data_IF_820337128680
#
_entry.id   IF_820337128680
#
_cell.length_a   1.000
_cell.length_b   1.000
_cell.length_c   1.000
_cell.angle_alpha   90.00
_cell.angle_beta   90.00
_cell.angle_gamma   90.00
#
_symmetry.space_group_name_H-M   'P 1'
#
loop_
_entity.id
_entity.type
_entity.pdbx_description
1 polymer ?
#
# COMPACT_ATOMS: atom_id res chain seq x y z
N UNK A 1 -30.68 18.00 -19.46
CA UNK A 1 -29.51 16.50 -19.33
C UNK A 1 -31.27 15.42 -20.07
N UNK A 2 -30.65 14.50 -20.18
CA UNK A 2 -31.02 13.05 -20.39
C UNK A 2 -30.85 12.58 -18.96
N UNK A 3 -31.49 11.86 -18.71
CA UNK A 3 -31.46 10.91 -17.51
C UNK A 3 -30.17 10.18 -17.56
N UNK A 4 -30.40 9.53 -18.88
CA UNK A 4 -28.83 8.62 -19.40
C UNK A 4 -27.62 9.27 -19.05
N UNK A 5 -27.28 10.53 -19.05
CA UNK A 5 -26.48 11.52 -19.29
C UNK A 5 -26.70 11.71 -17.83
N UNK A 6 -27.09 11.90 -17.09
CA UNK A 6 -27.03 12.29 -15.92
C UNK A 6 -26.37 10.46 -15.01
N UNK A 7 -26.52 9.61 -15.20
CA UNK A 7 -26.66 8.27 -14.64
C UNK A 7 -25.04 8.31 -15.11
N UNK A 8 -24.35 8.77 -16.25
CA UNK A 8 -22.66 8.47 -16.81
C UNK A 8 -22.53 9.02 -15.96
N UNK A 9 -22.66 10.77 -15.84
CA UNK A 9 -21.80 11.75 -15.08
C UNK A 9 -21.55 11.27 -13.40
N UNK A 10 -22.78 10.62 -12.71
CA UNK A 10 -22.57 10.30 -11.72
C UNK A 10 -21.67 8.90 -11.05
N UNK A 11 -21.67 8.15 -12.48
CA UNK A 11 -20.63 7.26 -12.71
C UNK A 11 -19.07 7.36 -12.88
N UNK A 12 -18.93 8.27 -13.91
CA UNK A 12 -17.81 9.18 -13.95
C UNK A 12 -17.04 9.67 -12.69
N UNK A 13 -17.76 10.77 -12.14
CA UNK A 13 -17.44 11.23 -10.90
C UNK A 13 -17.32 10.42 -9.96
N UNK A 14 -17.88 9.21 -9.82
CA UNK A 14 -18.13 8.29 -8.51
C UNK A 14 -16.39 7.34 -8.83
N UNK A 15 -16.35 7.52 -9.83
CA UNK A 15 -14.93 6.82 -10.24
C UNK A 15 -13.44 7.58 -10.02
N UNK A 16 -13.78 8.76 -10.88
CA UNK A 16 -12.75 10.23 -10.54
C UNK A 16 -12.68 10.21 -8.88
N UNK A 17 -13.59 10.40 -7.95
CA UNK A 17 -13.51 10.54 -6.61
C UNK A 17 -12.70 9.56 -5.86
N UNK A 18 -12.84 8.12 -6.58
CA UNK A 18 -12.02 7.25 -6.10
C UNK A 18 -10.44 7.10 -5.99
N UNK A 19 -10.17 7.74 -4.95
CA UNK A 19 -8.43 7.58 -4.26
C UNK A 19 -8.20 6.29 -4.49
N UNK A 20 -7.18 6.10 -5.81
CA UNK A 20 -7.03 4.68 -6.22
C UNK A 20 -5.58 4.33 -5.74
N UNK A 21 -5.11 5.20 -4.94
CA UNK A 21 -3.78 4.78 -4.15
C UNK A 21 -3.65 5.84 -2.79
N UNK A 22 -3.64 5.32 -1.49
CA UNK A 22 -3.57 5.82 -0.21
C UNK A 22 -1.67 5.72 -0.12
N UNK A 23 -1.52 7.13 0.51
CA UNK A 23 -0.16 6.76 1.02
C UNK A 23 -0.06 6.42 2.38
N UNK A 24 0.30 5.45 3.31
CA UNK A 24 -0.01 4.84 4.41
C UNK A 24 1.42 4.23 5.43
N UNK A 25 1.67 4.71 6.29
CA UNK A 25 2.82 4.62 7.36
C UNK A 25 2.39 3.17 7.99
N UNK A 26 3.84 2.47 8.26
CA UNK A 26 3.76 0.73 8.49
C UNK A 26 5.17 0.53 9.17
N UNK A 27 4.97 -0.81 9.64
CA UNK A 27 6.03 -1.20 10.47
C UNK A 27 6.71 -2.39 10.15
N UNK A 28 7.93 -2.65 9.72
CA UNK A 28 8.18 -4.25 9.53
C UNK A 28 8.11 -5.32 10.84
N UNK A 29 7.03 -6.08 10.84
CA UNK A 29 6.78 -7.10 11.66
C UNK A 29 7.63 -8.55 11.54
N UNK A 30 8.28 -9.14 10.82
CA UNK A 30 9.10 -10.28 10.70
C UNK A 30 9.86 -9.83 8.85
N UNK A 31 10.70 -10.44 8.98
CA UNK A 31 11.38 -10.38 7.86
C UNK A 31 11.70 -11.80 6.92
N UNK A 32 11.13 -12.75 7.93
CA UNK A 32 11.23 -14.08 7.01
C UNK A 32 10.27 -15.04 7.76
N UNK A 33 9.04 -15.07 7.46
CA UNK A 33 8.47 -14.96 6.35
C UNK A 33 8.26 -13.19 6.31
N UNK A 34 8.27 -12.26 4.85
CA UNK A 34 8.03 -11.11 5.36
C UNK A 34 6.65 -10.68 5.28
N UNK A 35 6.91 -9.65 6.63
CA UNK A 35 5.60 -9.15 6.62
C UNK A 35 5.13 -7.47 7.29
N UNK A 36 4.27 -6.95 7.25
CA UNK A 36 4.29 -5.48 7.03
C UNK A 36 2.83 -5.62 8.10
N UNK A 37 2.81 -4.26 9.01
CA UNK A 37 1.23 -3.95 9.52
C UNK A 37 1.33 -2.28 9.22
N UNK A 38 0.29 -1.63 8.86
CA UNK A 38 0.04 -0.73 8.18
C UNK A 38 -0.99 -0.16 9.44
N UNK A 39 -0.89 1.27 9.45
CA UNK A 39 -1.20 2.34 10.21
C UNK A 39 -1.59 2.07 12.06
N UNK A 40 -0.99 1.60 12.77
CA UNK A 40 -0.97 1.31 13.92
C UNK A 40 -1.87 0.27 14.15
N UNK A 41 -2.75 -0.25 13.24
CA UNK A 41 -3.81 -1.11 13.63
C UNK A 41 -3.19 -2.68 13.59
N UNK A 42 -3.57 -2.65 14.93
CA UNK A 42 -2.79 -4.46 14.83
C UNK A 42 -3.42 -5.37 13.94
N UNK A 43 -4.57 -5.27 13.77
CA UNK A 43 -5.17 -6.37 12.59
C UNK A 43 -4.93 -6.57 11.21
N UNK A 44 -4.18 -5.58 10.89
CA UNK A 44 -4.04 -5.48 9.21
C UNK A 44 -2.35 -5.91 9.09
N UNK A 45 -1.96 -7.42 8.88
CA UNK A 45 -0.72 -7.94 8.87
C UNK A 45 -0.90 -7.89 7.14
N UNK A 46 0.29 -7.47 6.29
CA UNK A 46 0.26 -8.01 5.12
C UNK A 46 0.90 -8.89 4.45
N UNK A 47 1.20 -9.75 3.97
CA UNK A 47 2.08 -10.78 4.03
C UNK A 47 2.83 -10.14 2.53
N UNK A 48 4.27 -10.98 2.34
CA UNK A 48 5.19 -10.63 1.36
C UNK A 48 4.37 -10.78 -0.24
N UNK A 49 3.33 -11.93 -0.11
CA UNK A 49 2.93 -12.03 -1.47
C UNK A 49 2.44 -10.49 -2.18
N UNK A 50 1.76 -9.74 -1.38
CA UNK A 50 0.54 -8.33 -1.98
C UNK A 50 2.19 -7.38 -1.68
N UNK A 51 3.13 -7.70 -1.56
CA UNK A 51 4.31 -6.02 -1.48
C UNK A 51 5.73 -6.42 -2.34
N UNK A 52 5.78 -5.42 -2.81
CA UNK A 52 6.43 -4.89 -4.20
C UNK A 52 7.38 -4.01 -3.25
N UNK A 53 8.82 -3.77 -3.91
CA UNK A 53 9.85 -3.11 -2.98
C UNK A 53 10.99 -2.74 -3.84
N UNK A 54 11.82 -1.62 -4.01
CA UNK A 54 12.98 -1.17 -4.73
C UNK A 54 13.63 -2.39 -4.49
N UNK A 55 14.67 -2.96 -5.12
CA UNK A 55 15.96 -3.63 -4.42
C UNK A 55 16.73 -3.43 -3.70
N UNK A 56 16.81 -1.83 -3.60
CA UNK A 56 17.96 -1.72 -2.22
C UNK A 56 17.48 -1.79 -1.20
N UNK A 57 15.99 -2.25 -1.03
CA UNK A 57 15.85 -2.38 0.35
C UNK A 57 15.92 -3.80 0.77
N UNK A 58 16.28 -4.95 -0.36
CA UNK A 58 16.63 -5.89 -0.50
C UNK A 58 17.67 -6.37 0.70
N UNK A 59 17.75 -7.79 1.22
CA UNK A 59 19.00 -8.31 1.90
C UNK A 59 20.42 -7.88 1.69
N UNK A 60 21.16 -7.72 2.27
CA UNK A 60 22.34 -7.50 1.89
C UNK A 60 23.04 -6.06 1.29
N UNK A 61 22.04 -5.16 1.20
CA UNK A 61 21.99 -3.68 0.32
C UNK A 61 22.28 -2.91 1.46
N UNK A 62 22.25 -1.75 1.19
CA UNK A 62 22.39 -0.16 2.11
C UNK A 62 21.53 -0.47 3.11
N UNK A 63 20.34 -0.46 2.56
CA UNK A 63 18.82 -0.20 3.43
C UNK A 63 18.50 -1.36 3.30
N UNK A 64 18.81 -2.67 3.97
CA UNK A 64 17.86 -3.92 3.81
C UNK A 64 17.24 -3.59 4.96
N UNK A 65 15.73 -3.73 5.05
CA UNK A 65 14.43 -3.78 5.52
C UNK A 65 14.88 -4.48 6.72
N UNK A 66 14.60 -4.21 7.75
CA UNK A 66 14.58 -4.96 9.24
C UNK A 66 13.69 -4.83 10.02
N UNK A 67 13.50 -6.34 11.21
CA UNK A 67 11.97 -6.00 11.97
C UNK A 67 11.98 -4.55 12.83
N UNK A 68 11.04 -3.87 12.77
CA UNK A 68 10.88 -2.63 13.88
C UNK A 68 10.65 -1.54 13.12
N UNK A 69 11.12 -1.25 11.75
CA UNK A 69 11.81 -0.78 11.06
C UNK A 69 10.22 0.20 10.79
N UNK A 70 9.95 1.65 10.50
CA UNK A 70 9.04 1.96 10.11
C UNK A 70 8.81 2.39 8.84
N UNK A 71 7.95 2.50 7.47
CA UNK A 71 8.28 2.64 6.39
C UNK A 71 7.35 3.43 5.91
N UNK A 72 7.04 3.50 4.67
CA UNK A 72 6.22 4.40 3.68
C UNK A 72 5.66 3.28 2.62
N UNK A 73 4.43 3.29 2.61
CA UNK A 73 3.87 2.59 1.86
C UNK A 73 3.07 2.93 1.06
N UNK A 74 2.56 3.07 -0.58
CA UNK A 74 1.34 3.07 -1.09
C UNK A 74 0.38 1.99 -1.30
N UNK A 75 -1.03 2.25 -0.81
CA UNK A 75 -1.46 1.09 -0.53
C UNK A 75 -2.22 1.40 -1.60
N UNK A 76 -2.45 0.02 -2.93
CA UNK A 76 -3.56 0.44 -4.23
C UNK A 76 -4.75 -0.04 -3.39
N UNK A 77 -6.08 0.64 -4.13
CA UNK A 77 -7.28 0.61 -4.04
C UNK A 77 -7.47 -0.57 -4.54
N UNK A 78 -8.93 -1.61 -3.51
CA UNK A 78 -8.95 -2.62 -3.48
C UNK A 78 -8.09 -3.92 -3.04
N UNK A 79 -6.69 -3.11 -2.14
CA UNK A 79 -6.11 -4.24 -1.51
C UNK A 79 -5.17 -4.94 -2.10
N UNK A 80 -5.01 -5.01 -3.00
CA UNK A 80 -4.24 -6.28 -3.79
C UNK A 80 -3.18 -6.17 -3.96
N UNK A 81 -2.61 -5.11 -3.86
CA UNK A 81 -1.08 -4.87 -3.89
C UNK A 81 -0.46 -3.66 -2.71
N UNK A 82 0.35 -3.81 -2.34
CA UNK A 82 0.96 -2.81 -1.66
C UNK A 82 2.75 -2.44 -1.95
N UNK A 83 3.09 -1.40 -1.98
CA UNK A 83 4.32 -0.71 -2.85
C UNK A 83 5.09 -0.26 -1.36
N UNK A 84 5.84 -0.48 -1.14
CA UNK A 84 7.04 -0.03 -0.31
C UNK A 84 7.82 0.87 -1.28
N UNK A 85 7.82 2.39 -0.82
CA UNK A 85 8.70 3.02 -1.05
C UNK A 85 9.73 3.75 -0.80
N UNK A 86 10.12 3.71 1.08
CA UNK A 86 11.15 4.37 1.48
C UNK A 86 10.91 3.40 2.69
N UNK A 87 12.11 3.69 3.68
CA UNK A 87 12.21 3.74 5.19
C UNK A 87 11.72 5.10 5.56
N UNK A 88 11.35 5.31 6.80
CA UNK A 88 11.55 6.09 7.39
C UNK A 88 12.56 6.91 8.39
#
# INVERSE_FOLDING_TARGET
MRLSEAIKRLAVNAVDAASPIDLVIGEVTAVSPFNIRLNENSKLIIPEELLIWPKRLNKGEDDELKAGDSIMVLAMAGGQSFYIIDKL
#
